data_IF_487521589831
#
_entry.id   IF_487521589831
#
_cell.length_a   1.000
_cell.length_b   1.000
_cell.length_c   1.000
_cell.angle_alpha   90.00
_cell.angle_beta   90.00
_cell.angle_gamma   90.00
#
_symmetry.space_group_name_H-M   'P 1'
#
loop_
_entity.id
_entity.type
_entity.pdbx_description
1 polymer ?
#
# COMPACT_ATOMS: atom_id res chain seq x y z
N UNK A 1 3.18 2.78 -19.07
CA UNK A 1 3.85 3.37 -19.12
C UNK A 1 3.56 4.73 -20.80
N UNK A 2 2.36 5.23 -20.56
CA UNK A 2 1.70 6.10 -21.76
C UNK A 2 2.27 7.71 -21.34
N UNK A 3 3.64 8.03 -22.29
CA UNK A 3 3.86 9.22 -21.78
C UNK A 3 2.51 10.31 -22.62
N UNK A 4 1.93 11.18 -22.22
CA UNK A 4 1.28 12.11 -22.70
C UNK A 4 2.01 13.58 -22.86
N UNK A 5 2.40 13.67 -23.72
CA UNK A 5 3.43 15.14 -24.10
C UNK A 5 2.11 16.37 -24.07
N UNK A 6 1.92 17.37 -22.97
CA UNK A 6 1.30 18.21 -23.65
C UNK A 6 1.99 19.44 -23.42
N UNK A 7 2.36 20.56 -24.84
CA UNK A 7 3.34 21.81 -24.57
C UNK A 7 2.05 23.13 -24.22
N UNK A 8 3.00 23.39 -23.10
CA UNK A 8 2.69 24.93 -22.20
C UNK A 8 1.02 25.57 -22.96
N UNK A 9 0.66 25.89 -21.73
CA UNK A 9 -0.28 26.49 -21.57
C UNK A 9 0.29 27.93 -20.56
N UNK A 10 0.48 29.17 -21.46
CA UNK A 10 0.84 30.48 -20.61
C UNK A 10 -0.52 30.82 -19.48
N UNK A 11 0.16 31.23 -18.14
CA UNK A 11 -0.75 31.42 -17.21
C UNK A 11 -0.94 32.90 -17.71
N UNK A 12 -2.30 33.11 -18.12
CA UNK A 12 -2.88 35.00 -17.62
C UNK A 12 -3.43 35.04 -16.29
N UNK A 13 -2.19 36.26 -15.67
CA UNK A 13 -2.65 36.67 -14.25
C UNK A 13 -3.67 37.86 -14.33
N UNK A 14 -4.98 37.42 -13.73
CA UNK A 14 -6.39 38.33 -13.70
C UNK A 14 -6.58 39.07 -12.20
N UNK A 15 -5.72 40.11 -11.96
CA UNK A 15 -5.90 40.28 -10.24
C UNK A 15 -7.17 40.84 -10.21
N UNK A 16 -7.73 40.33 -9.03
CA UNK A 16 -8.70 41.62 -7.97
C UNK A 16 -9.88 42.02 -8.57
N UNK A 17 -11.04 41.61 -7.82
CA UNK A 17 -12.13 42.91 -7.27
C UNK A 17 -12.62 42.04 -5.74
N UNK A 18 -12.32 42.75 -4.45
CA UNK A 18 -13.41 42.02 -3.16
C UNK A 18 -14.87 43.08 -3.57
N UNK A 19 -15.40 42.65 -2.92
CA UNK A 19 -16.50 42.66 -1.81
C UNK A 19 -17.86 41.93 -2.06
N UNK A 20 -18.17 42.40 -0.62
CA UNK A 20 -19.32 42.04 -0.25
C UNK A 20 -20.64 40.85 -0.32
N UNK A 21 -21.14 39.71 0.84
CA UNK A 21 -22.33 39.47 1.32
C UNK A 21 -23.60 39.53 0.60
N UNK A 22 -23.81 38.50 0.39
CA UNK A 22 -25.51 38.17 0.79
C UNK A 22 -25.77 36.93 1.32
N UNK A 23 -26.35 37.19 2.84
CA UNK A 23 -26.83 35.92 3.39
C UNK A 23 -27.95 35.06 3.15
N UNK A 24 -27.78 34.40 2.67
CA UNK A 24 -29.42 33.33 1.92
C UNK A 24 -29.49 32.05 3.00
N UNK A 25 -29.68 31.76 4.26
CA UNK A 25 -30.33 30.42 4.92
C UNK A 25 -31.02 29.51 3.86
N UNK A 26 -30.37 28.12 3.61
CA UNK A 26 -30.92 27.22 3.18
C UNK A 26 -30.77 26.04 4.81
N UNK A 27 -32.01 25.71 4.79
CA UNK A 27 -32.27 24.75 6.13
C UNK A 27 -31.95 23.47 6.08
N UNK A 28 -31.22 22.77 6.61
CA UNK A 28 -30.36 21.49 6.19
C UNK A 28 -31.64 20.64 6.26
N UNK A 29 -31.12 19.21 5.26
CA UNK A 29 -32.08 18.19 5.29
C UNK A 29 -32.28 16.87 5.96
N UNK A 30 -32.92 15.98 6.34
CA UNK A 30 -32.70 15.26 7.64
C UNK A 30 -31.70 13.97 7.04
N UNK A 31 -30.79 13.31 7.81
CA UNK A 31 -30.54 11.84 7.83
C UNK A 31 -31.16 10.88 7.03
N UNK A 32 -31.01 9.99 5.85
CA UNK A 32 -31.46 8.94 5.28
C UNK A 32 -31.13 7.93 6.61
N UNK A 33 -31.57 6.86 6.22
CA UNK A 33 -31.62 5.32 7.21
C UNK A 33 -30.54 4.60 6.16
N UNK A 34 -29.91 3.54 6.84
CA UNK A 34 -28.58 2.75 6.44
C UNK A 34 -28.98 1.31 5.25
N UNK A 35 -28.88 1.61 4.52
CA UNK A 35 -28.91 0.25 3.13
C UNK A 35 -27.83 -0.72 3.82
N UNK A 36 -29.23 -1.81 4.05
CA UNK A 36 -28.24 -2.68 4.58
C UNK A 36 -27.49 -4.08 3.60
N UNK A 37 -26.34 -3.83 2.66
CA UNK A 37 -25.63 -4.76 2.08
C UNK A 37 -25.72 -6.21 2.80
N UNK A 38 -26.45 -7.25 2.34
CA UNK A 38 -26.17 -8.62 2.89
C UNK A 38 -25.23 -9.38 1.87
N UNK A 39 -23.97 -9.40 2.20
CA UNK A 39 -22.66 -10.29 1.99
C UNK A 39 -23.44 -11.88 1.80
N UNK A 40 -23.34 -11.93 -0.04
CA UNK A 40 -23.69 -13.31 -0.06
C UNK A 40 -22.26 -14.15 -0.16
N UNK A 41 -21.77 -15.14 0.66
CA UNK A 41 -20.75 -15.69 0.79
C UNK A 41 -20.92 -16.89 0.03
N UNK A 42 -20.32 -17.16 -0.85
CA UNK A 42 -20.67 -18.01 -1.93
C UNK A 42 -19.15 -19.03 -1.31
N UNK A 43 -19.95 -20.05 -0.97
CA UNK A 43 -19.20 -21.53 -0.57
C UNK A 43 -18.45 -22.30 -1.40
N UNK A 44 -17.29 -22.38 -1.25
CA UNK A 44 -16.40 -22.80 -2.08
C UNK A 44 -16.92 -25.15 -2.53
N UNK A 45 -16.84 -24.93 -3.61
CA UNK A 45 -16.96 -26.40 -4.40
C UNK A 45 -15.60 -27.29 -4.46
N UNK A 46 -15.27 -28.14 -3.37
CA UNK A 46 -14.36 -28.43 -3.60
C UNK A 46 -14.40 -30.04 -5.11
N UNK A 47 -13.34 -29.83 -5.53
CA UNK A 47 -14.06 -30.82 -6.52
C UNK A 47 -12.57 -32.20 -7.05
N UNK A 48 -12.61 -33.11 -6.43
CA UNK A 48 -11.40 -34.08 -5.97
C UNK A 48 -11.36 -34.90 -7.26
N UNK A 49 -10.15 -35.05 -7.92
CA UNK A 49 -9.89 -36.06 -9.26
C UNK A 49 -8.63 -36.59 -8.70
N UNK A 50 -8.71 -38.10 -8.14
CA UNK A 50 -7.76 -38.60 -8.91
C UNK A 50 -7.01 -39.13 -9.96
N UNK A 51 -5.84 -39.13 -10.19
CA UNK A 51 -5.19 -39.82 -11.11
C UNK A 51 -4.21 -40.66 -10.71
N UNK A 52 -4.03 -41.92 -10.72
CA UNK A 52 -2.84 -42.95 -10.73
C UNK A 52 -2.08 -42.84 -11.76
N UNK A 53 -0.64 -43.78 -11.36
CA UNK A 53 0.27 -43.41 -12.09
C UNK A 53 1.35 -43.76 -11.59
N UNK A 54 1.34 -45.04 -11.86
CA UNK A 54 2.67 -46.25 -12.14
C UNK A 54 3.74 -45.71 -11.26
N UNK A 55 4.37 -46.72 -10.46
CA UNK A 55 5.88 -47.48 -10.45
C UNK A 55 7.18 -47.70 -11.02
N UNK A 56 8.33 -46.81 -10.90
CA UNK A 56 9.19 -47.48 -11.67
C UNK A 56 10.74 -47.96 -10.68
N UNK A 57 11.24 -49.35 -10.29
CA UNK A 57 12.33 -49.72 -9.61
C UNK A 57 13.98 -49.35 -10.15
N UNK A 58 14.89 -49.14 -9.36
CA UNK A 58 15.81 -48.13 -9.40
C UNK A 58 16.63 -48.97 -8.25
N UNK A 59 17.54 -50.08 -8.55
CA UNK A 59 18.25 -50.56 -7.34
C UNK A 59 19.89 -49.82 -6.88
N UNK A 60 20.37 -49.98 -5.57
CA UNK A 60 20.99 -50.33 -4.77
C UNK A 60 22.65 -49.29 -5.21
N UNK A 61 23.11 -48.56 -3.66
CA UNK A 61 24.60 -48.67 -3.31
C UNK A 61 24.94 -47.92 -2.60
N UNK A 62 24.90 -48.25 -1.48
CA UNK A 62 26.07 -48.80 -0.65
C UNK A 62 26.71 -47.04 0.30
N UNK A 63 27.31 -47.06 0.79
CA UNK A 63 28.39 -46.66 1.55
C UNK A 63 28.47 -45.84 2.90
N UNK A 64 28.53 -46.48 3.97
CA UNK A 64 29.38 -46.06 4.86
C UNK A 64 29.25 -45.11 6.17
N UNK A 65 28.75 -45.68 7.33
CA UNK A 65 28.72 -44.63 8.44
C UNK A 65 30.29 -44.01 8.49
N UNK A 66 29.71 -42.63 8.71
CA UNK A 66 31.20 -41.76 9.27
C UNK A 66 30.47 -41.02 10.27
N UNK A 67 31.30 -41.03 11.46
CA UNK A 67 31.02 -40.54 13.14
C UNK A 67 29.62 -39.24 13.06
N UNK A 68 28.70 -39.70 13.90
CA UNK A 68 28.25 -38.42 14.69
C UNK A 68 29.43 -37.12 15.31
N UNK A 69 29.55 -36.81 15.08
CA UNK A 69 30.60 -35.70 15.04
C UNK A 69 29.97 -35.02 16.11
N UNK A 70 29.56 -34.60 17.09
CA UNK A 70 28.75 -33.62 17.81
C UNK A 70 29.40 -32.36 17.71
N UNK A 71 29.08 -32.01 16.33
CA UNK A 71 29.11 -30.77 16.33
C UNK A 71 28.83 -29.79 17.38
N UNK A 72 30.13 -29.15 17.93
CA UNK A 72 30.68 -27.67 18.74
C UNK A 72 30.05 -26.79 17.52
N UNK A 73 28.74 -26.47 17.58
CA UNK A 73 28.33 -25.41 16.38
C UNK A 73 28.69 -24.25 17.21
N UNK A 74 29.23 -23.07 16.94
CA UNK A 74 29.81 -21.62 17.54
C UNK A 74 28.39 -21.49 17.69
N UNK A 75 27.65 -21.71 19.37
CA UNK A 75 26.80 -20.54 19.61
C UNK A 75 27.24 -18.92 19.18
N UNK A 76 27.01 -18.67 18.00
CA UNK A 76 27.74 -17.43 17.64
C UNK A 76 27.38 -17.21 16.30
N UNK A 77 26.29 -17.10 16.08
CA UNK A 77 25.48 -16.42 15.01
C UNK A 77 25.64 -15.05 15.32
N UNK A 78 26.90 -14.18 14.64
CA UNK A 78 27.02 -13.03 14.92
C UNK A 78 26.27 -11.98 15.78
N UNK A 79 25.96 -11.22 17.00
CA UNK A 79 26.10 -10.24 17.40
C UNK A 79 25.87 -8.63 16.70
N UNK A 80 26.26 -9.24 15.40
CA UNK A 80 26.54 -8.36 14.69
C UNK A 80 25.57 -7.48 13.89
N UNK A 81 24.00 -8.01 13.76
CA UNK A 81 23.10 -7.53 13.17
C UNK A 81 21.78 -8.05 14.66
N UNK A 82 22.29 -7.47 15.90
CA UNK A 82 21.34 -7.42 16.98
C UNK A 82 20.36 -6.02 16.44
N UNK A 83 19.07 -5.84 16.15
CA UNK A 83 18.66 -5.20 15.74
C UNK A 83 17.23 -4.76 17.36
N UNK A 84 17.83 -5.47 18.20
CA UNK A 84 16.95 -4.84 19.21
C UNK A 84 17.95 -4.15 20.16
N UNK A 85 19.14 -3.64 19.69
CA UNK A 85 19.94 -2.10 20.77
C UNK A 85 19.39 -2.16 22.37
N UNK A 86 20.18 -3.39 22.86
CA UNK A 86 19.96 -3.43 24.08
C UNK A 86 20.09 -2.26 25.07
N UNK A 87 21.10 -1.60 24.55
CA UNK A 87 21.70 -0.38 25.65
C UNK A 87 21.02 1.18 25.29
N UNK A 88 19.86 0.83 24.46
CA UNK A 88 19.03 1.82 23.83
C UNK A 88 17.89 1.71 24.93
N UNK A 89 16.81 2.99 25.32
CA UNK A 89 16.42 3.02 26.47
C UNK A 89 15.15 2.29 25.97
N UNK A 90 14.10 1.99 26.86
CA UNK A 90 12.42 1.14 25.87
C UNK A 90 11.62 2.92 25.40
N UNK A 91 11.71 3.63 26.06
CA UNK A 91 11.06 4.88 25.96
C UNK A 91 11.22 5.64 24.61
N UNK A 92 12.69 5.70 24.25
CA UNK A 92 12.94 6.07 23.41
C UNK A 92 12.71 5.05 22.02
N UNK A 93 13.45 3.39 21.99
CA UNK A 93 12.66 2.46 21.12
C UNK A 93 11.07 2.75 20.96
N UNK A 94 10.07 2.71 21.51
CA UNK A 94 8.88 2.99 21.45
C UNK A 94 8.21 4.03 20.63
N UNK A 95 9.28 5.13 21.15
CA UNK A 95 8.58 6.65 20.40
C UNK A 95 8.83 6.86 19.02
N UNK A 96 10.68 6.34 18.64
CA UNK A 96 11.07 5.79 17.15
C UNK A 96 10.02 4.86 16.56
N UNK A 97 9.69 3.33 16.70
CA UNK A 97 9.23 2.60 16.56
C UNK A 97 7.37 3.53 16.50
N UNK A 98 7.04 4.41 17.25
CA UNK A 98 5.78 5.40 16.67
C UNK A 98 6.00 6.15 15.59
N UNK A 99 6.84 6.38 15.54
CA UNK A 99 7.35 7.59 14.38
C UNK A 99 7.68 6.69 12.96
N UNK A 100 8.11 4.96 12.58
CA UNK A 100 8.26 4.25 11.45
C UNK A 100 6.84 4.15 11.60
N UNK A 101 6.03 3.61 12.20
CA UNK A 101 4.69 3.48 12.22
C UNK A 101 3.88 4.21 11.69
N UNK A 102 4.47 5.61 12.37
CA UNK A 102 2.89 6.11 11.17
C UNK A 102 3.50 6.54 10.14
N UNK A 103 5.12 6.52 9.61
CA UNK A 103 5.37 6.66 8.30
C UNK A 103 4.52 5.46 7.53
N UNK A 104 4.39 4.15 7.86
CA UNK A 104 4.21 3.23 7.02
C UNK A 104 2.25 3.19 6.91
N UNK A 105 1.67 3.86 7.51
CA UNK A 105 0.65 4.28 7.40
C UNK A 105 0.21 5.42 6.12
N UNK A 106 1.42 6.29 6.37
CA UNK A 106 1.49 7.28 5.29
C UNK A 106 1.90 6.97 4.15
N UNK A 107 2.48 5.62 3.97
CA UNK A 107 3.00 4.80 2.91
C UNK A 107 1.79 3.60 2.14
N UNK A 108 0.93 3.75 3.19
CA UNK A 108 -0.50 2.68 2.87
C UNK A 108 -1.24 3.69 2.33
N UNK A 109 -1.92 4.95 2.63
CA UNK A 109 -1.92 6.33 2.30
C UNK A 109 -1.90 6.69 0.63
N UNK A 110 -0.52 6.57 0.59
CA UNK A 110 0.30 6.47 -0.91
C UNK A 110 -0.31 5.94 -1.75
N UNK A 111 -0.37 3.96 -1.04
CA UNK A 111 -0.83 3.19 -2.35
C UNK A 111 -1.87 3.26 -2.79
N UNK A 112 -2.60 3.62 -1.61
CA UNK A 112 -4.52 3.76 -1.67
C UNK A 112 -4.71 5.28 -2.84
N UNK A 113 -3.88 5.79 -2.95
CA UNK A 113 -4.17 7.16 -4.13
C UNK A 113 -3.37 6.08 -5.53
N UNK A 114 -2.45 5.71 -5.79
CA UNK A 114 -2.15 4.68 -6.97
C UNK A 114 -3.47 3.73 -7.19
N UNK A 115 -3.69 3.24 -6.21
CA UNK A 115 -5.11 2.38 -6.55
C UNK A 115 -6.06 3.39 -6.77
N UNK A 116 -6.50 4.08 -6.37
CA UNK A 116 -7.64 5.30 -6.93
C UNK A 116 -6.94 5.61 -8.31
N UNK A 117 -5.87 6.22 -8.48
CA UNK A 117 -5.58 6.84 -9.73
C UNK A 117 -5.73 5.75 -10.78
N UNK A 118 -5.26 4.36 -10.94
CA UNK A 118 -5.77 3.52 -11.90
C UNK A 118 -7.09 2.66 -12.03
N UNK A 119 -8.29 2.54 -11.09
CA UNK A 119 -9.40 2.65 -10.53
C UNK A 119 -10.05 3.43 -11.64
N UNK A 120 -9.55 4.71 -11.25
CA UNK A 120 -10.08 5.86 -12.13
C UNK A 120 -10.26 5.51 -13.70
N UNK A 121 -8.68 5.57 -14.20
CA UNK A 121 -7.98 5.37 -15.04
C UNK A 121 -8.94 4.29 -16.00
N UNK A 122 -9.46 2.98 -15.07
CA UNK A 122 -9.94 2.24 -16.19
C UNK A 122 -11.48 2.18 -15.85
N UNK A 123 -11.94 3.33 -15.64
CA UNK A 123 -13.38 3.80 -15.82
C UNK A 123 -13.68 4.39 -16.63
N UNK A 124 -12.55 5.43 -17.26
CA UNK A 124 -12.48 6.19 -18.09
C UNK A 124 -12.24 5.50 -19.34
N UNK A 125 -11.52 4.12 -19.21
CA UNK A 125 -11.21 3.34 -20.63
C UNK A 125 -12.93 3.04 -20.88
N UNK A 126 -13.31 2.03 -19.90
CA UNK A 126 -14.69 1.60 -20.08
C UNK A 126 -15.49 2.32 -20.12
N UNK A 127 -15.65 3.92 -20.24
CA UNK A 127 -16.71 4.99 -20.26
C UNK A 127 -16.71 5.15 -21.71
N UNK A 128 -14.88 5.46 -22.30
CA UNK A 128 -15.10 6.13 -23.70
C UNK A 128 -15.80 4.29 -24.62
N UNK A 129 -15.10 2.55 -24.49
CA UNK A 129 -16.09 1.48 -24.87
C UNK A 129 -17.40 2.15 -24.97
N UNK A 130 -18.07 2.15 -23.79
CA UNK A 130 -19.77 2.31 -23.60
C UNK A 130 -20.13 3.51 -24.80
N UNK A 131 -19.27 4.67 -24.43
CA UNK A 131 -19.44 5.63 -26.26
C UNK A 131 -19.41 5.00 -27.25
N UNK A 132 -19.13 4.39 -27.63
CA UNK A 132 -18.64 4.03 -28.64
C UNK A 132 -19.37 2.94 -28.99
N UNK A 133 -19.71 1.84 -28.48
CA UNK A 133 -21.01 1.45 -28.38
C UNK A 133 -22.33 1.91 -28.03
N UNK A 134 -22.64 2.96 -27.69
CA UNK A 134 -23.76 3.43 -27.86
C UNK A 134 -24.13 4.35 -29.60
N UNK A 135 -22.62 4.23 -29.88
CA UNK A 135 -22.90 5.13 -31.34
C UNK A 135 -23.31 4.04 -32.11
N UNK A 136 -22.40 2.68 -31.94
CA UNK A 136 -22.72 1.53 -33.12
C UNK A 136 -23.82 1.06 -32.83
N UNK A 137 -24.52 1.23 -31.82
CA UNK A 137 -25.82 0.59 -31.50
C UNK A 137 -26.95 1.70 -32.15
N UNK A 138 -26.55 2.90 -32.49
CA UNK A 138 -27.40 3.58 -33.74
C UNK A 138 -28.27 4.41 -32.43
N UNK A 139 -27.75 4.99 -31.40
CA UNK A 139 -28.13 5.80 -30.64
C UNK A 139 -26.67 7.22 -30.30
N UNK A 140 -26.41 7.84 -31.33
CA UNK A 140 -25.36 8.82 -31.40
C UNK A 140 -25.42 9.80 -30.31
N UNK A 141 -26.75 10.21 -30.25
CA UNK A 141 -27.91 11.78 -29.58
C UNK A 141 -26.83 11.35 -27.86
N UNK A 142 -26.89 10.31 -27.28
CA UNK A 142 -26.83 9.58 -26.16
C UNK A 142 -25.44 9.43 -25.80
N UNK A 143 -24.84 8.87 -26.88
CA UNK A 143 -23.01 8.76 -26.76
C UNK A 143 -22.91 10.25 -26.97
N UNK A 144 -23.03 11.31 -27.80
CA UNK A 144 -22.75 12.92 -27.73
C UNK A 144 -23.49 13.31 -25.97
N UNK A 145 -24.37 13.28 -25.36
CA UNK A 145 -24.80 13.41 -24.50
C UNK A 145 -23.48 12.73 -23.21
N UNK A 146 -23.52 11.74 -23.36
CA UNK A 146 -22.68 11.12 -21.88
C UNK A 146 -21.00 11.64 -22.38
N UNK A 147 -20.60 11.46 -23.75
CA UNK A 147 -19.20 12.27 -24.06
C UNK A 147 -19.37 13.50 -23.46
N UNK A 148 -20.00 14.52 -23.90
CA UNK A 148 -20.23 16.21 -23.40
C UNK A 148 -20.56 15.98 -21.51
N UNK A 149 -21.07 15.10 -21.12
CA UNK A 149 -21.60 15.02 -19.33
C UNK A 149 -20.11 14.56 -18.44
N UNK A 150 -19.98 13.33 -19.46
CA UNK A 150 -18.38 12.96 -18.45
C UNK A 150 -17.36 12.33 -18.67
N UNK A 151 -16.97 12.51 -20.50
CA UNK A 151 -15.82 12.09 -20.44
C UNK A 151 -14.93 12.97 -20.91
N UNK A 152 -13.57 13.05 -20.47
CA UNK A 152 -12.68 13.93 -19.93
C UNK A 152 -12.76 15.05 -18.52
N UNK A 153 -13.91 14.97 -17.92
CA UNK A 153 -14.15 15.14 -16.47
C UNK A 153 -12.81 14.91 -15.49
N UNK A 154 -12.31 16.02 -14.74
CA UNK A 154 -11.47 15.86 -13.64
C UNK A 154 -12.26 14.99 -12.49
N UNK A 155 -11.51 14.45 -11.46
CA UNK A 155 -12.32 13.86 -10.11
C UNK A 155 -12.67 14.78 -9.46
N UNK A 156 -11.10 16.05 -9.08
CA UNK A 156 -11.10 17.24 -8.63
C UNK A 156 -10.55 18.16 -9.44
N UNK A 157 -11.48 19.79 -9.22
CA UNK A 157 -11.18 21.00 -9.94
C UNK A 157 -9.67 20.96 -9.84
N UNK A 158 -9.30 21.30 -11.43
CA UNK A 158 -8.03 21.42 -11.52
C UNK A 158 -7.08 20.39 -11.62
N UNK A 159 -6.92 19.24 -11.41
CA UNK A 159 -6.40 18.12 -10.95
C UNK A 159 -7.05 17.01 -11.91
N UNK A 160 -5.81 16.37 -12.38
CA UNK A 160 -5.57 15.14 -12.74
C UNK A 160 -5.61 14.10 -11.46
N UNK A 161 -5.97 12.64 -11.59
CA UNK A 161 -5.58 11.87 -10.37
C UNK A 161 -4.01 11.31 -10.32
N UNK A 162 -3.00 11.82 -11.06
CA UNK A 162 -1.84 11.60 -10.65
C UNK A 162 -1.12 12.93 -10.29
N UNK A 163 -1.76 13.89 -10.06
CA UNK A 163 -1.20 14.67 -9.98
C UNK A 163 -1.52 15.09 -8.51
N UNK A 164 -2.34 14.81 -7.94
CA UNK A 164 -3.09 14.32 -6.49
C UNK A 164 -1.42 13.44 -5.39
N UNK A 165 -1.29 12.57 -6.50
CA UNK A 165 -0.20 11.46 -6.16
C UNK A 165 0.81 12.56 -5.92
N UNK A 166 1.43 13.39 -7.35
CA UNK A 166 2.45 13.79 -7.20
C UNK A 166 2.32 15.34 -5.87
N UNK A 167 1.45 15.47 -5.73
CA UNK A 167 1.32 16.80 -4.92
C UNK A 167 1.58 16.18 -3.37
N UNK A 168 1.04 14.66 -3.23
CA UNK A 168 0.72 13.99 -1.90
C UNK A 168 2.32 13.99 -1.43
N UNK A 169 2.95 13.19 -2.69
CA UNK A 169 4.59 12.64 -3.01
C UNK A 169 5.11 13.56 -2.59
N UNK A 170 5.26 15.40 -2.80
CA UNK A 170 5.89 16.45 -2.73
C UNK A 170 5.77 17.15 -1.28
N UNK A 171 4.51 17.22 -0.63
CA UNK A 171 4.02 17.96 0.61
C UNK A 171 3.95 17.17 1.41
N UNK A 172 3.38 15.74 1.32
CA UNK A 172 3.44 15.05 2.46
C UNK A 172 4.26 13.58 2.98
N UNK A 173 4.35 13.08 2.01
CA UNK A 173 5.55 11.29 2.06
C UNK A 173 6.83 11.92 2.17
N UNK A 174 7.26 12.75 1.32
CA UNK A 174 8.53 12.87 1.13
C UNK A 174 9.57 13.51 2.30
N UNK A 175 8.59 14.88 2.88
CA UNK A 175 9.29 15.38 4.45
C UNK A 175 9.06 14.05 5.39
N UNK A 176 7.79 13.14 5.37
CA UNK A 176 7.93 12.19 5.95
C UNK A 176 8.89 11.54 6.66
N UNK A 177 9.24 10.89 5.52
CA UNK A 177 10.35 9.82 4.95
C UNK A 177 11.67 10.85 5.47
N UNK A 178 11.81 11.75 4.93
CA UNK A 178 13.33 12.53 5.39
C UNK A 178 13.70 12.80 7.08
N UNK A 179 12.70 13.09 7.86
CA UNK A 179 12.58 12.92 9.17
C UNK A 179 12.37 11.83 9.49
N UNK A 180 11.49 10.52 9.71
CA UNK A 180 11.83 9.16 9.78
C UNK A 180 13.22 9.05 9.78
N UNK A 181 13.97 9.16 8.59
CA UNK A 181 15.14 9.06 8.69
C UNK A 181 16.37 9.41 9.46
N UNK A 182 15.91 10.82 9.75
CA UNK A 182 17.15 11.71 10.70
C UNK A 182 16.35 11.39 11.62
N UNK A 183 15.77 11.35 12.75
CA UNK A 183 15.30 10.25 13.86
C UNK A 183 15.81 9.67 13.92
N UNK A 184 15.73 8.41 13.38
CA UNK A 184 16.59 6.83 13.00
C UNK A 184 17.92 7.00 12.97
N UNK A 185 18.77 8.10 12.29
CA UNK A 185 20.03 8.11 12.11
C UNK A 185 20.78 8.53 13.19
N UNK A 186 19.91 9.39 14.03
CA UNK A 186 20.28 9.93 15.61
C UNK A 186 20.21 9.15 16.48
N UNK A 187 18.91 8.16 16.75
CA UNK A 187 18.65 7.71 18.03
C UNK A 187 18.58 6.23 17.84
N UNK A 188 19.35 5.59 16.60
CA UNK A 188 18.55 4.43 16.40
C UNK A 188 20.43 3.46 15.61
N UNK A 189 21.46 4.87 15.15
CA UNK A 189 22.15 4.44 14.53
C UNK A 189 22.08 4.40 12.62
N UNK A 190 20.39 4.49 12.46
CA UNK A 190 19.68 3.86 11.41
C UNK A 190 19.36 3.05 11.08
N UNK A 191 19.20 1.91 12.19
CA UNK A 191 18.53 0.58 12.44
C UNK A 191 17.47 1.04 11.90
N UNK A 192 16.63 0.06 11.18
CA UNK A 192 14.67 -0.33 11.35
C UNK A 192 14.35 -0.77 12.35
N UNK A 193 12.95 -0.87 12.84
CA UNK A 193 12.35 -1.92 13.38
C UNK A 193 12.80 -2.12 14.74
N UNK A 194 13.76 -1.70 15.65
CA UNK A 194 13.92 -1.62 16.90
C UNK A 194 13.25 -2.17 17.68
N UNK A 195 11.89 -1.20 17.98
CA UNK A 195 11.12 -1.45 18.49
C UNK A 195 10.44 -3.70 18.37
N UNK A 196 10.05 -3.20 16.98
CA UNK A 196 9.58 -4.62 16.86
C UNK A 196 10.57 -6.24 16.78
N UNK A 197 11.77 -5.43 16.83
CA UNK A 197 12.90 -6.60 17.18
C UNK A 197 12.73 -7.02 18.42
N UNK A 198 12.90 -5.61 19.61
CA UNK A 198 12.84 -5.85 20.75
C UNK A 198 11.11 -6.36 21.12
N UNK A 199 10.26 -6.11 20.27
CA UNK A 199 9.01 -7.01 21.15
C UNK A 199 8.69 -8.26 20.69
N UNK A 200 9.70 -8.59 19.68
CA UNK A 200 10.09 -9.71 18.71
C UNK A 200 10.81 -10.97 20.54
N UNK A 201 11.98 -10.22 20.33
CA UNK A 201 12.97 -11.01 21.15
C UNK A 201 11.80 -11.00 22.52
N UNK A 202 11.06 -10.49 23.16
CA UNK A 202 10.50 -10.24 24.34
C UNK A 202 9.25 -11.57 24.04
N UNK A 203 9.05 -12.01 23.11
CA UNK A 203 7.67 -12.64 22.79
C UNK A 203 8.56 -14.23 22.93
N UNK A 204 9.80 -14.29 21.83
CA UNK A 204 10.33 -15.64 22.00
C UNK A 204 10.51 -15.88 23.55
N UNK A 205 11.19 -15.18 24.47
CA UNK A 205 11.72 -15.60 25.87
C UNK A 205 10.67 -15.90 26.34
N UNK A 206 9.62 -15.26 26.23
CA UNK A 206 8.51 -15.75 26.89
C UNK A 206 7.81 -17.34 26.12
N UNK A 207 7.92 -17.67 25.27
CA UNK A 207 7.93 -19.20 24.96
C UNK A 207 8.48 -20.17 25.11
N UNK A 208 10.09 -19.46 25.66
CA UNK A 208 11.16 -20.06 25.64
C UNK A 208 11.91 -20.71 24.53
N UNK A 209 11.66 -19.81 23.34
CA UNK A 209 12.09 -20.32 22.14
C UNK A 209 13.64 -19.18 22.58
N UNK A 210 15.25 -19.90 21.84
CA UNK A 210 16.17 -18.86 21.79
C UNK A 210 16.06 -17.99 20.69
N UNK A 211 16.41 -16.62 21.18
CA UNK A 211 16.45 -15.80 20.31
C UNK A 211 16.97 -15.64 18.85
N UNK A 212 18.44 -16.33 18.92
CA UNK A 212 18.65 -16.65 17.63
C UNK A 212 18.33 -17.95 16.79
N UNK A 213 18.09 -18.69 17.49
CA UNK A 213 17.31 -20.45 17.11
C UNK A 213 16.99 -20.46 16.20
N UNK A 214 16.57 -21.36 15.41
CA UNK A 214 15.76 -21.94 13.96
C UNK A 214 14.48 -21.20 14.20
N UNK A 215 13.94 -20.34 12.89
CA UNK A 215 12.66 -19.91 12.96
C UNK A 215 12.87 -18.39 13.74
N UNK A 216 14.23 -17.58 14.18
CA UNK A 216 14.56 -16.77 14.57
C UNK A 216 14.57 -15.32 12.91
#
# INVERSE_FOLDING_TARGET
MVLVVVPGVRAHACRGRSRREAAGRCDPTPPGHPVRVSRHTRRGRTDSSQTDGSRADGSRADGSRTDRMSGNRPAGGRREDDRTQPDLDDTTADAVGKLSEALEWVERARGALYEFHQLSGRADLILAEAISGLEDAGHPQLAAYVRRELHGRNVLDGRWTFQIIEEYDDIYYRPFVAVDEQVRLRLTGGRRHVHEARMKAQERARAGRDLWGPGA
#
